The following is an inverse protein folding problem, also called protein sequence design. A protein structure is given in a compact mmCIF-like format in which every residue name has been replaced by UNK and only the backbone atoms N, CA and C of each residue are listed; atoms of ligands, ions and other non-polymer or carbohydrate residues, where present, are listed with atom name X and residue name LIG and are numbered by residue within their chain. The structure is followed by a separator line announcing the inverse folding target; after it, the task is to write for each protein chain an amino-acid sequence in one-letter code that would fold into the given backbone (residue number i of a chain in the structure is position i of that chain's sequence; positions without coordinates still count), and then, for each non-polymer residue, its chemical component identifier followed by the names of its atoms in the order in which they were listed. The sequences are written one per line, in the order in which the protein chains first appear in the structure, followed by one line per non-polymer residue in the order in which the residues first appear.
data_IF_667579215498
#
_entry.id   IF_667579215498
#
_cell.length_a   1.000
_cell.length_b   1.000
_cell.length_c   1.000
_cell.angle_alpha   90.00
_cell.angle_beta   90.00
_cell.angle_gamma   90.00
#
_symmetry.space_group_name_H-M   'P 1'
#
loop_
_entity.id
_entity.type
_entity.pdbx_description
1 polymer ?
#
# COMPACT_ATOMS: atom_id res chain seq x y z
N UNK A 1 0.81 -59.23 24.32
CA UNK A 1 1.34 -58.59 25.79
C UNK A 1 1.92 -56.74 25.32
N UNK A 2 0.66 -56.15 25.46
CA UNK A 2 1.07 -54.57 25.21
C UNK A 2 2.64 -54.16 24.95
N UNK A 3 3.23 -53.29 24.51
CA UNK A 3 2.86 -51.66 24.90
C UNK A 3 2.73 -50.66 23.72
N UNK A 4 2.18 -49.54 23.59
CA UNK A 4 1.96 -48.30 22.70
C UNK A 4 3.63 -47.34 22.63
N UNK A 5 3.47 -46.10 22.19
CA UNK A 5 3.69 -44.92 21.81
C UNK A 5 5.14 -44.90 21.10
N UNK A 6 5.26 -43.77 20.00
CA UNK A 6 4.21 -42.89 20.03
C UNK A 6 4.23 -41.95 18.93
N UNK A 7 3.24 -41.37 17.99
CA UNK A 7 2.89 -40.39 17.31
C UNK A 7 3.85 -39.29 17.48
N UNK A 8 3.92 -38.61 16.32
CA UNK A 8 4.45 -37.43 16.10
C UNK A 8 3.69 -36.80 14.53
N UNK A 9 3.09 -36.41 14.76
CA UNK A 9 2.65 -35.74 12.99
C UNK A 9 3.45 -34.67 13.12
N UNK A 10 4.30 -34.77 11.68
CA UNK A 10 4.83 -33.25 10.73
C UNK A 10 3.67 -32.87 10.05
N UNK A 11 3.34 -31.62 10.30
CA UNK A 11 2.62 -30.97 9.67
C UNK A 11 3.49 -30.64 8.13
N UNK A 12 2.68 -31.07 7.18
CA UNK A 12 3.49 -30.81 6.19
C UNK A 12 2.23 -29.54 5.46
N UNK A 13 3.31 -28.90 5.72
CA UNK A 13 2.66 -27.32 5.12
C UNK A 13 2.60 -27.66 3.70
N UNK A 14 1.36 -27.70 3.33
CA UNK A 14 0.76 -27.59 1.81
C UNK A 14 2.10 -26.72 1.26
N UNK A 15 2.54 -26.76 0.73
CA UNK A 15 3.57 -26.28 -0.60
C UNK A 15 3.14 -25.53 -1.71
N UNK A 16 1.68 -25.13 -2.00
CA UNK A 16 1.17 -24.55 -2.35
C UNK A 16 2.15 -23.83 -3.99
N UNK A 17 2.39 -24.13 -4.84
CA UNK A 17 3.09 -23.50 -5.83
C UNK A 17 2.90 -22.16 -6.60
N UNK A 18 4.19 -21.33 -6.20
CA UNK A 18 3.74 -20.11 -6.13
C UNK A 18 4.61 -19.77 -7.84
N UNK A 19 3.04 -19.21 -8.21
CA UNK A 19 2.76 -18.98 -9.33
C UNK A 19 3.63 -17.56 -9.84
N UNK A 20 4.47 -17.77 -10.33
CA UNK A 20 5.21 -16.71 -11.34
C UNK A 20 5.32 -16.13 -12.44
N UNK A 21 4.87 -15.20 -13.28
CA UNK A 21 4.28 -14.47 -14.30
C UNK A 21 5.96 -14.23 -14.63
N UNK A 22 6.34 -14.61 -15.87
CA UNK A 22 7.89 -14.11 -16.81
C UNK A 22 8.00 -13.80 -17.53
N UNK A 23 8.55 -12.25 -18.59
CA UNK A 23 8.30 -12.46 -19.69
C UNK A 23 9.52 -11.94 -20.21
N UNK A 24 9.93 -12.10 -21.21
CA UNK A 24 11.33 -11.17 -22.13
C UNK A 24 11.09 -10.29 -22.62
N UNK A 25 11.57 -9.20 -22.44
CA UNK A 25 11.75 -7.81 -23.31
C UNK A 25 11.50 -8.45 -24.83
N UNK A 26 10.77 -7.27 -25.20
CA UNK A 26 10.95 -7.47 -27.04
C UNK A 26 11.77 -7.03 -27.11
N UNK A 27 12.31 -6.82 -28.20
CA UNK A 27 13.39 -5.91 -29.17
C UNK A 27 13.31 -4.89 -29.07
N UNK A 28 14.22 -3.66 -28.41
CA UNK A 28 14.28 -2.16 -28.51
C UNK A 28 13.40 -1.46 -27.57
N UNK A 29 13.16 -2.72 -26.44
CA UNK A 29 12.00 -2.08 -25.00
C UNK A 29 13.54 -1.63 -24.14
N UNK A 30 12.97 -0.74 -23.62
CA UNK A 30 13.96 -0.43 -22.66
C UNK A 30 13.09 -0.80 -21.19
N UNK A 31 13.79 -0.59 -19.81
CA UNK A 31 13.31 -0.76 -18.93
C UNK A 31 12.35 -0.04 -18.41
N UNK A 32 12.42 1.14 -18.75
CA UNK A 32 11.18 2.29 -18.62
C UNK A 32 10.08 2.25 -19.28
N UNK A 33 10.23 1.60 -21.03
CA UNK A 33 9.16 1.17 -21.75
C UNK A 33 7.88 0.29 -20.79
N UNK A 34 9.33 -0.85 -20.38
CA UNK A 34 8.84 -2.22 -19.57
C UNK A 34 7.81 -1.93 -18.09
N UNK A 35 7.89 -0.73 -17.29
CA UNK A 35 7.56 -0.02 -15.99
C UNK A 35 6.39 0.84 -16.79
N UNK A 36 6.26 1.09 -17.29
CA UNK A 36 5.62 2.21 -17.89
C UNK A 36 3.94 1.54 -18.44
N UNK A 37 4.41 -0.14 -19.55
CA UNK A 37 3.44 -0.87 -19.85
C UNK A 37 2.76 -1.71 -18.37
N UNK A 38 3.36 -1.82 -17.23
CA UNK A 38 3.04 -2.62 -16.31
C UNK A 38 2.50 -1.90 -15.08
N UNK A 39 2.46 -0.44 -15.11
CA UNK A 39 2.21 0.87 -14.42
C UNK A 39 1.13 0.88 -14.36
N UNK A 40 -0.54 1.30 -13.56
CA UNK A 40 -0.18 0.53 -11.82
C UNK A 40 -0.50 -1.17 -12.06
N UNK A 41 -0.04 -1.50 -10.51
CA UNK A 41 0.06 -2.72 -10.76
C UNK A 41 -1.30 -3.43 -10.76
N UNK A 42 -1.43 -4.03 -11.34
CA UNK A 42 -2.76 -5.30 -11.65
C UNK A 42 -3.34 -5.84 -10.38
N UNK A 43 -2.38 -5.81 -9.33
CA UNK A 43 -3.44 -6.61 -7.89
C UNK A 43 -3.51 -5.15 -7.10
N UNK A 44 -3.99 -4.40 -7.53
CA UNK A 44 -4.48 -3.28 -6.57
C UNK A 44 -5.37 -2.25 -7.55
N UNK A 45 -5.91 -3.04 -8.99
CA UNK A 45 -6.76 -2.16 -9.80
C UNK A 45 -7.77 -2.92 -10.19
N UNK A 46 -7.77 -4.22 -10.87
CA UNK A 46 -8.87 -5.02 -11.32
C UNK A 46 -8.62 -5.52 -12.68
N UNK A 47 -9.40 -6.19 -13.51
CA UNK A 47 -9.58 -6.84 -14.72
C UNK A 47 -11.25 -6.33 -15.24
N UNK A 48 -11.30 -6.12 -16.51
CA UNK A 48 -10.31 -5.30 -17.27
C UNK A 48 -9.56 -4.10 -16.67
N UNK A 49 -8.49 -3.86 -17.11
CA UNK A 49 -7.29 -2.79 -16.11
C UNK A 49 -8.16 -1.27 -16.42
N UNK A 50 -8.04 -0.85 -17.41
CA UNK A 50 -8.44 0.03 -18.17
C UNK A 50 -9.66 1.04 -17.31
N UNK A 51 -10.61 -0.28 -17.33
CA UNK A 51 -12.34 -0.06 -17.12
C UNK A 51 -12.23 0.19 -15.21
N UNK A 52 -11.57 -0.64 -14.66
CA UNK A 52 -11.33 -0.74 -13.30
C UNK A 52 -10.57 0.45 -12.97
N UNK A 53 -9.44 1.35 -13.90
CA UNK A 53 -9.04 2.63 -12.90
C UNK A 53 -10.41 3.31 -13.47
N UNK A 54 -10.93 3.94 -14.43
CA UNK A 54 -12.10 4.42 -14.33
C UNK A 54 -13.43 4.47 -13.42
N UNK A 55 -13.38 3.48 -13.16
CA UNK A 55 -14.72 3.16 -11.67
C UNK A 55 -13.57 3.58 -10.30
N UNK A 56 -12.45 3.32 -10.15
CA UNK A 56 -12.36 3.19 -8.97
C UNK A 56 -11.88 4.97 -8.76
N UNK A 57 -11.49 5.34 -10.15
CA UNK A 57 -11.46 7.31 -9.97
C UNK A 57 -12.77 8.18 -9.48
N UNK A 58 -13.97 7.33 -10.41
CA UNK A 58 -15.41 7.61 -9.97
C UNK A 58 -15.77 7.37 -8.74
N UNK A 59 -15.75 6.36 -7.82
CA UNK A 59 -16.13 6.00 -6.69
C UNK A 59 -15.07 6.60 -5.53
N UNK A 60 -13.81 6.95 -5.99
CA UNK A 60 -13.15 8.11 -5.30
C UNK A 60 -13.01 9.61 -5.51
N UNK A 61 -14.54 9.84 -5.98
CA UNK A 61 -14.90 11.32 -6.29
C UNK A 61 -13.59 11.82 -6.76
N UNK A 62 -12.00 10.83 -7.67
CA UNK A 62 -11.56 12.14 -8.23
C UNK A 62 -9.97 12.38 -6.91
N UNK A 63 -10.06 11.32 -5.72
CA UNK A 63 -9.17 11.78 -4.56
C UNK A 63 -8.02 11.23 -4.98
N UNK A 64 -6.65 11.74 -5.10
CA UNK A 64 -5.64 11.10 -5.52
C UNK A 64 -5.36 10.16 -4.46
N UNK A 65 -4.85 8.85 -4.53
CA UNK A 65 -4.22 7.85 -3.50
C UNK A 65 -2.83 8.07 -3.56
N UNK A 66 -1.78 9.15 -3.43
CA UNK A 66 -1.28 9.72 -3.52
C UNK A 66 0.05 8.58 -4.08
N UNK A 67 0.71 8.27 -2.55
CA UNK A 67 1.95 6.57 -2.62
C UNK A 67 1.27 5.93 -2.68
N UNK A 68 -0.04 5.45 -2.33
CA UNK A 68 -0.78 4.46 -1.95
C UNK A 68 -0.82 3.62 -3.25
N UNK A 69 -1.40 2.29 -3.26
CA UNK A 69 -0.86 1.95 -4.71
C UNK A 69 -0.12 2.14 -5.60
N UNK A 70 1.36 2.86 -5.67
CA UNK A 70 2.16 3.23 -6.36
C UNK A 70 2.86 2.21 -6.32
N UNK A 71 4.40 2.64 -6.80
CA UNK A 71 5.64 1.11 -6.61
C UNK A 71 6.72 2.16 -6.42
N UNK A 72 7.48 1.41 -4.92
CA UNK A 72 9.12 2.15 -4.46
C UNK A 72 9.74 0.48 -5.23
N UNK A 73 10.82 1.30 -6.14
CA UNK A 73 12.26 0.30 -6.09
C UNK A 73 13.40 1.17 -6.54
N UNK A 74 14.23 0.22 -7.47
CA UNK A 74 15.22 0.91 -7.89
C UNK A 74 15.66 0.57 -9.37
N UNK A 75 15.85 1.88 -10.31
CA UNK A 75 16.37 1.12 -12.26
C UNK A 75 17.74 1.64 -11.91
N UNK A 76 18.41 0.37 -12.13
CA UNK A 76 20.49 0.20 -12.24
C UNK A 76 20.43 0.48 -14.23
N UNK A 77 21.86 1.13 -14.19
CA UNK A 77 22.26 1.41 -15.37
C UNK A 77 22.58 0.18 -16.22
N UNK A 78 22.65 -0.84 -15.20
CA UNK A 78 23.08 -2.40 -16.35
C UNK A 78 21.39 -3.09 -16.91
N UNK A 79 20.81 -2.57 -16.26
CA UNK A 79 19.37 -3.14 -16.72
C UNK A 79 18.14 -4.05 -15.99
N UNK A 80 19.14 -3.70 -14.87
CA UNK A 80 18.36 -4.18 -13.41
C UNK A 80 17.08 -3.28 -13.36
N UNK A 81 15.80 -4.00 -12.71
CA UNK A 81 14.86 -2.92 -12.01
C UNK A 81 14.56 -4.05 -10.61
N UNK A 82 14.31 -3.56 -9.75
CA UNK A 82 13.15 -4.33 -8.74
C UNK A 82 11.84 -3.05 -8.33
N UNK A 83 10.82 -3.68 -8.20
CA UNK A 83 9.60 -2.58 -8.03
C UNK A 83 8.43 -3.27 -6.93
N UNK A 84 8.31 -2.99 -5.82
CA UNK A 84 7.57 -3.48 -5.10
C UNK A 84 6.07 -3.03 -4.86
N UNK A 85 4.84 -2.79 -4.51
CA UNK A 85 3.92 -2.22 -4.39
C UNK A 85 3.70 -1.33 -3.23
N UNK A 86 3.54 -0.19 -2.92
CA UNK A 86 3.08 0.63 -1.86
C UNK A 86 1.76 0.03 -1.38
N UNK A 87 2.14 -1.38 -0.48
CA UNK A 87 0.71 -1.30 0.42
C UNK A 87 1.18 -1.69 1.97
N UNK A 88 0.61 -1.59 2.88
CA UNK A 88 0.70 -2.00 4.50
C UNK A 88 1.94 -0.85 4.87
N UNK A 89 1.93 0.44 3.93
CA UNK A 89 2.54 1.79 4.45
C UNK A 89 1.93 2.84 4.92
N UNK A 90 2.49 3.77 5.67
CA UNK A 90 2.05 5.13 5.92
C UNK A 90 3.01 6.06 5.47
N UNK A 91 1.56 6.75 4.48
CA UNK A 91 2.68 8.01 3.96
C UNK A 91 2.28 9.16 4.98
N UNK A 92 3.31 9.83 5.50
CA UNK A 92 3.87 10.94 6.55
C UNK A 92 4.15 12.51 5.68
N UNK A 93 2.97 13.13 5.49
CA UNK A 93 3.46 14.77 4.86
C UNK A 93 3.55 15.78 6.09
N UNK A 94 4.09 16.73 5.41
CA UNK A 94 4.31 17.87 6.30
C UNK A 94 3.69 18.77 5.90
N UNK A 95 2.46 19.38 7.08
CA UNK A 95 1.64 20.40 6.54
C UNK A 95 1.51 21.59 7.34
N UNK A 96 1.60 22.80 6.77
CA UNK A 96 1.61 24.25 7.02
C UNK A 96 0.71 24.66 7.84
N UNK A 97 0.44 24.78 9.31
CA UNK A 97 -0.71 25.42 9.85
C UNK A 97 -0.83 26.75 9.87
N UNK A 98 -1.21 27.60 9.20
CA UNK A 98 -1.62 28.96 8.74
C UNK A 98 -2.95 29.31 9.66
N UNK A 99 -3.13 28.78 10.63
CA UNK A 99 -4.29 28.81 11.46
C UNK A 99 -3.73 29.48 12.75
N UNK A 100 -2.52 29.70 12.88
CA UNK A 100 -1.92 30.27 13.73
C UNK A 100 -0.66 31.17 13.67
N UNK A 101 -1.60 32.24 13.07
CA UNK A 101 -0.51 33.73 12.67
C UNK A 101 -1.71 34.48 13.59
N UNK A 102 -2.12 35.15 14.29
CA UNK A 102 -2.32 36.04 15.23
C UNK A 102 -2.16 37.29 14.37
N UNK A 103 -3.19 38.00 14.54
CA UNK A 103 -2.95 39.16 13.37
C UNK A 103 -2.77 40.68 14.23
N UNK A 104 -1.81 40.07 15.12
CA UNK A 104 -0.84 41.02 16.08
C UNK A 104 0.29 41.24 15.35
N UNK A 105 0.27 42.64 14.81
CA UNK A 105 1.53 43.31 14.08
C UNK A 105 3.24 43.41 14.66
N UNK A 106 2.99 42.74 15.85
CA UNK A 106 4.19 42.91 17.06
C UNK A 106 5.03 41.60 16.70
N UNK A 107 4.34 40.31 16.78
CA UNK A 107 5.04 39.19 17.38
C UNK A 107 6.14 38.41 16.02
N UNK A 108 7.00 38.43 16.00
CA UNK A 108 8.17 37.53 15.24
C UNK A 108 7.58 35.72 15.83
N UNK A 109 7.50 35.56 14.35
CA UNK A 109 7.06 34.13 14.22
C UNK A 109 8.20 33.51 15.02
N UNK A 110 7.37 33.25 16.35
CA UNK A 110 8.02 31.68 17.29
C UNK A 110 8.04 30.80 16.64
N UNK A 111 8.75 30.15 15.74
CA UNK A 111 8.73 28.83 15.49
C UNK A 111 7.22 28.15 14.02
N UNK A 112 7.98 28.59 12.82
CA UNK A 112 6.48 28.21 12.23
C UNK A 112 6.11 26.70 12.44
N UNK A 113 4.45 26.63 12.68
CA UNK A 113 4.13 25.45 12.85
C UNK A 113 4.08 24.52 12.53
N UNK A 114 4.72 23.32 11.72
CA UNK A 114 4.88 22.16 10.94
C UNK A 114 3.61 20.86 11.47
N UNK A 115 2.58 20.76 11.46
CA UNK A 115 1.68 19.92 11.54
C UNK A 115 2.25 18.65 10.87
N UNK A 116 2.07 17.34 10.85
CA UNK A 116 2.11 16.28 10.23
C UNK A 116 1.08 15.89 9.69
N UNK A 117 0.64 15.60 9.04
CA UNK A 117 -0.50 14.43 7.94
C UNK A 117 -0.11 13.02 8.48
N UNK A 118 -0.92 12.33 8.71
CA UNK A 118 -0.13 10.81 8.18
C UNK A 118 -1.39 10.06 7.56
N UNK A 119 -1.57 9.45 6.17
CA UNK A 119 -2.28 8.64 5.52
C UNK A 119 -2.16 7.01 5.23
N UNK A 120 -2.91 6.31 5.84
CA UNK A 120 -2.65 4.71 5.66
C UNK A 120 -3.23 4.23 4.68
N UNK A 121 -3.34 3.90 3.52
CA UNK A 121 -4.17 3.25 2.61
C UNK A 121 -4.43 1.97 2.73
N UNK A 122 -5.61 1.36 2.54
CA UNK A 122 -5.99 0.26 2.38
C UNK A 122 -7.01 -0.07 1.79
N UNK A 123 -7.43 -1.74 1.10
CA UNK A 123 -8.51 -2.19 0.33
C UNK A 123 -8.28 -3.63 0.34
N UNK A 124 -9.58 -4.31 -0.58
CA UNK A 124 -9.73 -5.59 -1.15
C UNK A 124 -10.18 -5.60 -2.49
N UNK A 125 -9.89 -6.83 -3.01
CA UNK A 125 -10.74 -7.29 -4.36
C UNK A 125 -12.00 -7.41 -4.02
N UNK A 126 -12.95 -6.58 -4.87
CA UNK A 126 -13.97 -6.91 -5.16
C UNK A 126 -14.36 -7.84 -5.93
N UNK A 127 -15.49 -8.95 -6.18
CA UNK A 127 -15.70 -9.97 -6.68
C UNK A 127 -17.41 -9.62 -6.97
N UNK A 128 -18.24 -10.61 -7.61
CA UNK A 128 -19.43 -10.94 -7.59
C UNK A 128 -19.87 -11.51 -6.29
N UNK A 129 -19.07 -12.45 -5.58
CA UNK A 129 -19.29 -12.60 -4.61
C UNK A 129 -18.93 -12.53 -3.10
N UNK A 130 -18.24 -10.83 -3.22
CA UNK A 130 -17.85 -10.54 -1.98
C UNK A 130 -19.24 -9.70 -1.27
N UNK A 131 -18.79 -9.82 -0.20
CA UNK A 131 -20.14 -8.68 0.68
C UNK A 131 -19.00 -7.61 1.55
N UNK A 132 -20.20 -6.87 1.44
CA UNK A 132 -19.88 -5.10 1.38
C UNK A 132 -19.23 -5.10 3.23
N UNK A 133 -19.67 -6.21 4.20
CA UNK A 133 -19.02 -6.09 5.63
C UNK A 133 -17.91 -6.76 5.94
N UNK A 134 -18.33 -8.07 5.35
CA UNK A 134 -16.69 -8.87 5.29
C UNK A 134 -15.05 -7.98 4.88
N UNK A 135 -15.61 -7.63 3.12
CA UNK A 135 -14.55 -6.85 2.72
C UNK A 135 -14.30 -5.48 3.53
N UNK A 136 -15.38 -4.66 4.26
CA UNK A 136 -14.50 -3.85 4.96
C UNK A 136 -13.79 -4.37 6.42
N UNK A 137 -14.36 -5.17 7.08
CA UNK A 137 -13.71 -6.20 8.09
C UNK A 137 -11.88 -6.46 7.41
N UNK A 138 -12.44 -6.73 6.44
CA UNK A 138 -10.75 -7.69 5.50
C UNK A 138 -9.89 -6.11 5.74
N UNK A 139 -10.38 -4.88 5.06
CA UNK A 139 -9.29 -3.74 4.87
C UNK A 139 -9.52 -3.18 6.14
N UNK A 140 -10.02 -3.02 7.25
CA UNK A 140 -9.81 -2.29 8.81
C UNK A 140 -8.33 -3.27 9.39
N UNK A 141 -8.01 -5.14 9.30
CA UNK A 141 -7.60 -5.84 9.24
C UNK A 141 -6.20 -5.89 8.50
N UNK A 142 -6.42 -5.59 7.51
CA UNK A 142 -4.55 -5.33 6.72
C UNK A 142 -4.36 -4.10 6.71
N UNK A 143 -5.17 -2.83 7.72
CA UNK A 143 -4.58 -1.88 8.21
C UNK A 143 -4.06 -1.45 9.75
N UNK A 144 -4.78 -2.29 10.45
CA UNK A 144 -4.63 -2.25 11.50
C UNK A 144 -2.95 -2.53 12.22
N UNK A 145 -2.19 -3.46 11.53
CA UNK A 145 -0.48 -3.28 12.13
C UNK A 145 -0.06 -1.87 12.41
N UNK A 146 0.12 -1.14 11.08
CA UNK A 146 0.19 -0.21 10.80
C UNK A 146 -0.49 1.33 11.79
N UNK A 147 -1.23 0.88 11.71
CA UNK A 147 -2.67 2.22 12.30
C UNK A 147 -2.29 2.29 14.00
N UNK A 148 -2.13 0.63 14.32
CA UNK A 148 -1.32 0.40 15.94
C UNK A 148 -0.47 0.98 15.96
N UNK A 149 0.63 0.94 15.10
CA UNK A 149 1.98 1.78 15.23
C UNK A 149 2.12 3.04 15.52
N UNK A 150 1.10 3.59 14.26
CA UNK A 150 1.63 4.75 14.34
C UNK A 150 0.41 5.05 15.59
N UNK A 151 -0.07 5.58 16.09
CA UNK A 151 -1.52 5.50 17.07
C UNK A 151 -0.29 5.27 18.70
N UNK A 152 0.35 4.52 18.65
CA UNK A 152 1.39 3.97 19.58
C UNK A 152 2.45 4.91 19.67
N UNK A 153 2.88 5.64 18.73
CA UNK A 153 3.94 6.53 18.20
C UNK A 153 3.32 7.83 18.54
N UNK A 154 2.21 8.32 18.24
CA UNK A 154 1.93 9.46 18.26
C UNK A 154 1.55 9.37 19.91
N UNK A 155 0.72 8.73 20.57
CA UNK A 155 0.37 8.58 21.86
C UNK A 155 2.22 8.64 23.20
N UNK A 156 2.93 8.49 22.50
CA UNK A 156 4.47 8.29 23.33
C UNK A 156 4.80 9.75 23.06
N UNK A 157 4.38 10.25 22.23
CA UNK A 157 5.03 11.83 21.72
C UNK A 157 4.10 13.00 22.47
N UNK A 158 3.33 12.92 23.53
CA UNK A 158 2.48 13.92 24.50
C UNK A 158 3.14 13.53 25.59
#
# INVERSE_FOLDING_TARGET
TSTNENNYLSSTTSNKPRIRSSSSSRPNKNIVDILAACFPGGSMTGAPKLRTVDILDDMEMGVSRGPYSGSLGYLSLNGCMDMNIIIRSAVVTPTMDTSIVNNDESDVPSEECVSWKVSIGAGGAITSLSDSDDEFEEMMLKSKAIRESVQEWQENRN
#
